data_IF_278267496001
#
_entry.id   IF_278267496001
#
_cell.length_a   1.000
_cell.length_b   1.000
_cell.length_c   1.000
_cell.angle_alpha   90.00
_cell.angle_beta   90.00
_cell.angle_gamma   90.00
#
_symmetry.space_group_name_H-M   'P 1'
#
loop_
_entity.id
_entity.type
_entity.pdbx_description
1 polymer ?
#
# COMPACT_ATOMS: atom_id res chain seq x y z
N UNK A 1 -16.81 -3.95 -14.95
CA UNK A 1 -15.55 -3.54 -14.26
C UNK A 1 -15.68 -4.35 -12.73
N UNK A 2 -15.01 -5.60 -12.71
CA UNK A 2 -15.15 -6.30 -11.42
C UNK A 2 -14.35 -5.44 -10.42
N UNK A 3 -14.80 -6.14 -9.24
CA UNK A 3 -14.46 -5.64 -8.29
C UNK A 3 -13.57 -6.49 -7.32
N UNK A 4 -12.67 -5.45 -6.22
CA UNK A 4 -12.09 -6.05 -5.11
C UNK A 4 -12.43 -5.68 -3.85
N UNK A 5 -13.87 -6.39 -3.08
CA UNK A 5 -14.19 -5.88 -2.08
C UNK A 5 -13.55 -5.76 -0.58
N UNK A 6 -12.32 -6.34 -0.74
CA UNK A 6 -11.38 -6.70 0.63
C UNK A 6 -10.43 -5.51 0.51
N UNK A 7 -10.57 -4.97 -1.04
CA UNK A 7 -9.52 -3.52 -0.91
C UNK A 7 -10.57 -2.35 -0.65
N UNK A 8 -9.96 -1.11 -0.23
CA UNK A 8 -10.25 -0.22 -0.16
C UNK A 8 -9.12 1.07 -0.14
N UNK A 9 -9.80 2.10 -0.83
CA UNK A 9 -8.77 3.30 -1.18
C UNK A 9 -8.75 3.97 -0.27
N UNK A 10 -7.12 4.64 0.10
CA UNK A 10 -7.42 6.27 1.22
C UNK A 10 -6.55 7.09 0.09
N UNK A 11 -6.97 8.06 -0.25
CA UNK A 11 -6.57 9.05 -1.38
C UNK A 11 -6.19 10.16 -0.16
N UNK A 12 -4.97 10.68 -1.11
CA UNK A 12 -4.37 11.55 -0.30
C UNK A 12 -4.07 12.93 -1.65
N UNK A 13 -4.53 13.98 -1.24
CA UNK A 13 -4.31 15.15 -2.35
C UNK A 13 -3.58 16.16 -1.39
N UNK A 14 -3.13 17.03 -2.55
CA UNK A 14 -2.46 18.37 -2.01
C UNK A 14 -0.80 18.27 -2.68
N UNK A 15 -0.29 19.31 -3.20
CA UNK A 15 0.82 19.59 -3.81
C UNK A 15 2.02 19.33 -3.21
N UNK A 16 2.34 18.89 -2.03
CA UNK A 16 2.84 18.27 -1.37
C UNK A 16 2.76 16.38 -1.30
N UNK A 17 2.22 16.17 -1.54
CA UNK A 17 1.41 14.28 -1.18
C UNK A 17 3.15 13.72 -1.22
N UNK A 18 3.86 13.80 -2.00
CA UNK A 18 4.73 12.80 -2.51
C UNK A 18 5.76 13.21 -1.34
N UNK A 19 6.10 14.09 -0.64
CA UNK A 19 6.98 14.73 -0.02
C UNK A 19 6.41 14.45 1.30
N UNK A 20 5.62 14.39 1.34
CA UNK A 20 4.56 14.02 2.59
C UNK A 20 4.51 12.34 2.55
N UNK A 21 4.60 11.66 1.84
CA UNK A 21 4.45 10.39 1.97
C UNK A 21 5.71 9.38 1.75
N UNK A 22 6.68 10.64 1.79
CA UNK A 22 8.21 9.71 1.55
C UNK A 22 8.43 9.80 3.28
N UNK A 23 8.03 10.83 3.86
CA UNK A 23 8.47 10.10 5.56
C UNK A 23 7.41 9.43 6.66
N UNK A 24 6.38 8.79 5.43
CA UNK A 24 5.78 7.92 5.83
C UNK A 24 5.73 6.51 5.20
N UNK A 25 6.12 6.18 3.97
CA UNK A 25 6.16 4.95 3.09
C UNK A 25 6.91 4.18 3.32
N UNK A 26 7.35 2.79 3.13
CA UNK A 26 9.23 2.59 2.98
C UNK A 26 9.37 2.40 2.00
N UNK A 27 8.55 2.81 0.96
CA UNK A 27 9.34 2.49 -0.54
C UNK A 27 9.53 4.55 -0.51
N UNK A 28 9.98 4.66 -1.79
CA UNK A 28 10.40 5.42 -2.64
C UNK A 28 9.35 6.26 -3.15
N UNK A 29 9.03 7.19 -2.12
CA UNK A 29 7.46 7.93 -3.14
C UNK A 29 7.85 8.41 -4.33
N UNK A 30 9.09 9.24 -5.21
CA UNK A 30 9.43 9.28 -6.34
C UNK A 30 9.05 8.70 -7.28
N UNK A 31 9.15 7.12 -7.18
CA UNK A 31 8.35 5.95 -7.97
C UNK A 31 6.61 5.99 -7.85
N UNK A 32 6.46 6.44 -7.10
CA UNK A 32 4.53 6.42 -7.41
C UNK A 32 4.20 7.04 -8.72
N UNK A 33 3.68 6.80 -9.24
CA UNK A 33 3.45 6.50 -10.59
C UNK A 33 1.50 6.28 -11.27
N UNK A 34 0.99 7.16 -11.67
CA UNK A 34 -0.50 6.90 -11.79
C UNK A 34 -0.98 5.43 -12.10
N UNK A 35 0.35 4.95 -13.69
CA UNK A 35 -0.35 3.37 -14.13
C UNK A 35 0.36 1.97 -13.84
N UNK A 36 1.67 2.50 -12.34
CA UNK A 36 1.78 1.63 -12.32
C UNK A 36 2.18 1.42 -10.64
N UNK A 37 1.26 0.32 -10.15
CA UNK A 37 1.42 0.15 -8.53
C UNK A 37 2.83 -0.04 -8.44
N UNK A 38 2.97 1.22 -7.45
CA UNK A 38 3.99 0.59 -6.66
C UNK A 38 4.07 -0.03 -5.19
N UNK A 39 4.60 -0.99 -4.87
CA UNK A 39 4.37 -2.04 -3.54
C UNK A 39 4.78 -0.86 -2.32
N UNK A 40 3.59 -0.78 -1.55
CA UNK A 40 4.57 0.20 -0.45
C UNK A 40 4.18 -0.75 1.11
N UNK A 41 4.30 0.19 2.14
CA UNK A 41 4.89 -0.71 3.42
C UNK A 41 4.54 1.13 4.59
N UNK A 42 3.55 0.90 5.45
CA UNK A 42 3.77 2.40 6.63
C UNK A 42 3.84 1.31 7.91
N UNK A 43 4.96 1.84 8.61
CA UNK A 43 5.03 1.30 9.68
C UNK A 43 4.62 2.12 10.97
N UNK A 44 4.72 1.89 12.04
CA UNK A 44 4.55 2.76 13.45
C UNK A 44 6.03 3.06 14.18
N UNK A 45 5.84 3.79 14.89
CA UNK A 45 7.56 4.15 15.55
C UNK A 45 8.04 2.92 15.92
N UNK A 46 7.44 1.81 16.21
CA UNK A 46 8.16 0.34 16.71
C UNK A 46 9.01 -0.35 15.25
N UNK A 47 8.70 0.48 14.06
CA UNK A 47 9.02 -0.20 12.80
C UNK A 47 8.11 -1.87 12.65
N UNK A 48 6.48 -1.48 13.02
CA UNK A 48 5.51 -2.28 13.06
C UNK A 48 4.88 -2.15 11.62
N UNK A 49 4.53 -2.86 10.85
CA UNK A 49 3.88 -2.74 9.61
C UNK A 49 2.18 -2.82 10.11
N UNK A 50 1.64 -1.22 9.81
CA UNK A 50 0.03 -0.92 10.59
C UNK A 50 -0.63 -0.85 8.92
N UNK A 51 0.10 -1.15 7.93
CA UNK A 51 -0.50 -1.04 6.30
C UNK A 51 0.32 -1.43 5.08
N UNK A 52 0.26 -2.13 4.34
CA UNK A 52 0.68 -2.24 2.94
C UNK A 52 -0.64 -2.97 2.13
N UNK A 53 0.16 -2.90 0.74
CA UNK A 53 -0.31 -2.51 -0.28
C UNK A 53 0.29 -1.93 -1.86
N UNK A 54 -0.68 -1.37 -2.32
CA UNK A 54 -0.10 -0.41 -3.34
C UNK A 54 -0.13 1.16 -2.96
N UNK A 55 0.76 1.76 -4.03
CA UNK A 55 0.47 3.77 -4.23
C UNK A 55 0.78 3.65 -5.55
N UNK A 56 -0.48 4.53 -6.07
CA UNK A 56 -0.73 5.02 -7.48
C UNK A 56 -0.84 6.39 -7.57
N UNK A 57 -0.10 7.27 -8.52
CA UNK A 57 -0.49 8.77 -8.11
C UNK A 57 0.90 9.62 -8.61
N UNK A 58 0.33 10.60 -8.12
CA UNK A 58 1.30 12.00 -9.18
C UNK A 58 1.32 13.28 -7.76
N UNK A 59 1.87 14.33 -8.44
CA UNK A 59 2.38 14.89 -7.48
C UNK A 59 1.00 15.66 -6.33
N UNK A 60 0.02 15.91 -7.44
CA UNK A 60 -0.95 16.44 -6.77
C UNK A 60 -2.15 15.54 -5.94
N UNK A 61 -2.29 14.03 -6.61
CA UNK A 61 -2.86 13.33 -5.92
C UNK A 61 -2.40 11.70 -6.10
N UNK A 62 -2.14 11.04 -4.36
CA UNK A 62 -2.09 9.63 -4.79
C UNK A 62 -3.20 8.56 -3.60
N UNK A 63 -3.29 7.83 -4.33
CA UNK A 63 -4.40 6.48 -3.74
C UNK A 63 -3.28 5.64 -3.17
N UNK A 64 -3.21 5.24 -1.85
CA UNK A 64 -3.23 3.68 -1.36
C UNK A 64 -4.38 2.95 -1.72
N UNK A 65 -4.01 1.67 -2.33
CA UNK A 65 -4.51 0.19 -2.15
C UNK A 65 -4.22 0.07 -0.91
N UNK A 66 -5.38 -0.92 0.03
CA UNK A 66 -4.96 -1.18 1.33
C UNK A 66 -5.86 -2.29 1.66
N UNK A 67 -5.85 -3.17 2.44
CA UNK A 67 -6.48 -3.78 3.19
C UNK A 67 -8.38 -3.25 3.85
N UNK A 68 -9.38 -3.17 3.65
CA UNK A 68 -10.76 -2.32 4.05
C UNK A 68 -10.47 -2.49 5.10
N UNK A 69 -10.05 -3.45 5.80
CA UNK A 69 -10.31 -3.53 7.76
C UNK A 69 -9.41 -2.26 8.08
N UNK A 70 -8.00 -2.01 7.53
CA UNK A 70 -7.37 -1.04 8.67
C UNK A 70 -7.23 0.41 7.14
N UNK A 71 -7.91 0.63 6.30
CA UNK A 71 -8.21 1.76 5.63
C UNK A 71 -9.15 3.48 6.13
N UNK A 72 -9.63 2.92 7.23
CA UNK A 72 -10.02 4.33 8.00
C UNK A 72 -9.03 4.56 8.94
N UNK A 73 -8.54 3.35 10.01
CA UNK A 73 -7.70 3.84 10.90
C UNK A 73 -5.71 4.27 10.48
N UNK A 74 -5.70 3.92 8.87
CA UNK A 74 -4.81 4.37 8.36
C UNK A 74 -4.94 5.88 8.05
N UNK A 75 -6.10 6.13 7.57
CA UNK A 75 -6.81 7.55 7.24
C UNK A 75 -7.01 8.39 8.22
N UNK A 76 -7.13 8.14 9.60
CA UNK A 76 -7.09 8.58 10.74
C UNK A 76 -5.52 8.98 11.22
N UNK A 77 -4.81 8.24 11.17
CA UNK A 77 -3.30 8.10 11.20
C UNK A 77 -2.69 9.17 10.89
N UNK A 78 -2.84 9.06 9.58
CA UNK A 78 -2.13 10.26 8.54
C UNK A 78 -2.90 11.64 8.70
N UNK A 79 -3.92 11.74 8.83
CA UNK A 79 -4.87 12.70 8.99
C UNK A 79 -4.00 13.99 9.73
N UNK A 80 -3.73 13.67 11.17
CA UNK A 80 -3.30 14.79 11.54
C UNK A 80 -1.99 15.46 11.24
N UNK A 81 -1.27 14.53 10.57
CA UNK A 81 0.32 15.26 10.36
C UNK A 81 0.15 15.69 8.68
N UNK A 82 -0.96 15.09 8.25
CA UNK A 82 -1.13 15.70 6.63
C UNK A 82 -1.41 16.92 6.64
N UNK A 83 -2.02 17.62 7.42
CA UNK A 83 -2.82 18.73 7.24
C UNK A 83 -1.08 19.67 7.77
N UNK A 84 -0.06 19.64 8.01
CA UNK A 84 0.70 20.13 7.97
C UNK A 84 1.16 20.35 6.82
N UNK A 85 1.11 19.48 5.77
CA UNK A 85 1.89 19.66 4.74
C UNK A 85 1.07 20.19 3.75
N UNK A 86 -0.46 20.39 4.26
CA UNK A 86 -1.44 20.73 3.90
C UNK A 86 -2.09 19.74 2.58
N UNK A 87 -1.75 19.02 2.59
CA UNK A 87 -2.37 17.18 2.34
C UNK A 87 -3.86 17.03 3.13
N UNK A 88 -4.96 16.86 2.48
CA UNK A 88 -6.22 16.13 2.66
C UNK A 88 -6.09 14.70 2.51
N UNK A 89 -6.74 13.68 3.81
CA UNK A 89 -6.51 12.09 3.45
C UNK A 89 -7.98 11.40 4.38
N UNK A 90 -8.34 10.98 3.19
CA UNK A 90 -9.80 10.40 2.99
C UNK A 90 -9.96 9.09 2.73
N UNK A 91 -10.30 8.50 3.50
CA UNK A 91 -11.07 6.26 3.50
C UNK A 91 -11.86 7.03 2.46
N UNK A 92 -11.71 5.94 1.40
CA UNK A 92 -12.83 6.26 -0.07
C UNK A 92 -13.71 4.66 0.31
N UNK A 93 -14.91 5.06 0.46
CA UNK A 93 -16.10 3.73 0.62
C UNK A 93 -16.35 2.93 -0.39
N UNK A 94 -15.57 3.14 -1.64
CA UNK A 94 -15.80 2.71 -2.57
C UNK A 94 -15.18 1.26 -2.96
N UNK A 95 -15.44 -0.41 -2.99
CA UNK A 95 -14.51 -1.15 -3.46
C UNK A 95 -13.56 -0.76 -4.63
N UNK A 96 -12.87 -1.43 -4.69
CA UNK A 96 -11.31 -1.01 -5.44
C UNK A 96 -12.03 -1.32 -7.11
N UNK A 97 -12.23 -0.71 -8.19
CA UNK A 97 -11.79 -1.37 -8.84
C UNK A 97 -10.99 -2.19 -10.20
N UNK A 98 -10.99 -3.37 -10.57
CA UNK A 98 -9.69 -4.20 -10.82
C UNK A 98 -10.50 -4.53 -12.37
N UNK A 99 -8.99 -4.82 -12.94
CA UNK A 99 -9.21 -5.52 -14.59
C UNK A 99 -8.16 -7.09 -14.31
N UNK A 100 -8.66 -7.88 -14.97
CA UNK A 100 -7.38 -8.74 -15.43
C UNK A 100 -7.24 -8.38 -16.98
N UNK A 101 -5.65 -8.48 -17.37
CA UNK A 101 -5.45 -8.05 -18.65
C UNK A 101 -4.10 -8.89 -18.59
N UNK A 102 -3.91 -9.98 -18.82
CA UNK A 102 -2.86 -11.10 -18.98
C UNK A 102 -1.32 -10.11 -20.04
N UNK A 103 -1.59 -9.21 -20.40
CA UNK A 103 -0.40 -8.44 -21.18
C UNK A 103 -0.14 -7.19 -20.57
N UNK A 104 -0.66 -6.66 -19.54
CA UNK A 104 -0.31 -5.51 -18.87
C UNK A 104 0.81 -5.86 -17.79
N UNK A 105 2.22 -4.65 -18.36
CA UNK A 105 3.14 -4.68 -17.49
C UNK A 105 2.56 -4.28 -16.43
N UNK A 106 1.36 -3.51 -15.60
CA UNK A 106 1.40 -2.90 -14.89
C UNK A 106 0.34 -3.70 -13.47
N UNK A 107 0.40 -5.11 -13.89
CA UNK A 107 -0.24 -6.35 -13.09
C UNK A 107 0.71 -6.16 -11.35
N UNK A 108 -0.48 -5.94 -10.52
CA UNK A 108 0.16 -5.63 -9.14
C UNK A 108 -0.05 -7.46 -8.26
N UNK A 109 -0.40 -8.36 -9.16
CA UNK A 109 -0.66 -9.54 -8.58
C UNK A 109 -1.06 -10.12 -9.58
N UNK A 110 -0.37 -10.78 -10.37
CA UNK A 110 -0.35 -11.96 -11.24
C UNK A 110 -1.33 -11.43 -12.70
N UNK A 111 -2.50 -11.40 -13.27
CA UNK A 111 -2.73 -10.87 -14.13
C UNK A 111 -3.84 -9.79 -13.86
N UNK A 112 -3.85 -8.90 -12.60
CA UNK A 112 -4.53 -8.16 -12.32
C UNK A 112 -3.74 -6.91 -11.73
N UNK A 113 -4.69 -5.99 -12.15
CA UNK A 113 -4.03 -4.68 -12.44
C UNK A 113 -5.43 -3.61 -12.00
N UNK A 114 -4.49 -2.42 -11.70
CA UNK A 114 -5.53 -1.27 -10.88
C UNK A 114 -5.63 -0.52 -12.73
N UNK A 115 -6.56 -0.12 -12.81
CA UNK A 115 -7.04 0.74 -14.36
C UNK A 115 -6.64 2.28 -13.96
N UNK A 116 -6.93 3.43 -14.70
CA UNK A 116 -7.39 4.29 -14.57
C UNK A 116 -8.32 5.12 -13.85
N UNK A 117 -9.32 3.75 -13.90
CA UNK A 117 -10.62 3.89 -13.37
C UNK A 117 -10.76 4.21 -11.63
N UNK A 118 -9.41 4.01 -10.86
CA UNK A 118 -9.11 4.49 -9.62
C UNK A 118 -9.41 5.96 -9.14
N UNK A 119 -8.55 6.64 -10.30
CA UNK A 119 -9.05 8.03 -10.02
C UNK A 119 -10.58 8.51 -10.28
N UNK A 120 -11.02 7.76 -11.13
CA UNK A 120 -12.94 8.43 -11.37
C UNK A 120 -13.60 7.02 -11.31
N UNK A 121 -13.61 6.94 -10.46
CA UNK A 121 -14.85 5.28 -10.54
C UNK A 121 -16.07 5.65 -10.97
N UNK A 122 -16.09 4.71 -11.53
CA UNK A 122 -17.48 4.81 -12.81
C UNK A 122 -18.21 3.55 -11.81
N UNK A 123 -19.35 3.55 -11.85
CA UNK A 123 -20.24 2.65 -11.42
C UNK A 123 -19.74 0.97 -11.47
N UNK A 124 -19.25 0.49 -10.83
CA UNK A 124 -18.57 -0.86 -10.80
C UNK A 124 -19.74 -1.84 -10.41
N UNK A 125 -20.27 -2.79 -11.69
CA UNK A 125 -21.47 -3.64 -11.54
C UNK A 125 -21.21 -5.16 -11.98
N UNK A 126 -19.86 -5.43 -11.82
CA UNK A 126 -19.15 -6.90 -12.61
C UNK A 126 -19.38 -7.44 -10.76
N UNK A 127 -18.52 -8.78 -11.26
CA UNK A 127 -18.33 -9.91 -9.94
C UNK A 127 -17.19 -9.44 -8.89
N UNK A 128 -17.53 -9.67 -7.73
CA UNK A 128 -16.34 -9.78 -6.49
C UNK A 128 -15.60 -10.68 -6.72
N UNK A 129 -14.14 -10.07 -6.87
CA UNK A 129 -12.85 -10.99 -7.07
C UNK A 129 -12.28 -11.39 -6.11
N UNK A 130 -12.64 -10.93 -4.80
CA UNK A 130 -11.83 -10.94 -3.71
C UNK A 130 -11.27 -12.50 -3.36
N UNK A 131 -11.68 -13.52 -3.45
CA UNK A 131 -11.50 -14.64 -3.24
C UNK A 131 -10.54 -15.17 -4.25
N UNK A 132 -10.26 -14.71 -5.29
CA UNK A 132 -9.66 -15.40 -6.60
C UNK A 132 -7.96 -14.59 -6.35
N UNK A 133 -8.10 -13.31 -6.38
CA UNK A 133 -6.85 -12.09 -5.84
C UNK A 133 -6.36 -12.51 -4.65
N UNK A 134 -7.63 -12.74 -3.84
CA UNK A 134 -6.67 -13.67 -2.14
C UNK A 134 -5.65 -14.49 -2.25
N UNK A 135 -6.36 -15.58 -3.34
CA UNK A 135 -5.23 -16.74 -3.92
C UNK A 135 -4.08 -16.45 -4.28
N UNK A 136 -4.05 -15.41 -5.19
CA UNK A 136 -3.08 -15.34 -5.97
C UNK A 136 -2.20 -14.47 -5.22
N UNK A 137 -2.72 -13.56 -4.02
CA UNK A 137 -1.42 -12.90 -3.08
C UNK A 137 -0.47 -14.23 -1.87
N UNK A 138 -1.44 -15.04 -2.08
CA UNK A 138 -0.80 -16.46 -1.47
C UNK A 138 0.21 -17.00 -2.23
N UNK A 139 -0.19 -17.46 -3.61
CA UNK A 139 0.85 -17.84 -4.31
C UNK A 139 1.91 -16.81 -4.34
N UNK A 140 1.73 -15.27 -4.68
CA UNK A 140 2.72 -14.58 -5.01
C UNK A 140 3.39 -14.00 -3.89
N UNK A 141 3.06 -14.96 -2.79
CA UNK A 141 3.69 -14.74 -1.33
C UNK A 141 3.55 -13.06 -0.61
N UNK A 142 2.69 -12.64 -1.11
CA UNK A 142 2.07 -11.25 -0.69
C UNK A 142 1.17 -11.19 0.59
N UNK A 143 2.40 -11.03 1.94
CA UNK A 143 1.57 -11.14 3.20
C UNK A 143 0.39 -9.73 3.09
N UNK A 144 -0.55 -9.47 2.69
CA UNK A 144 -1.66 -8.56 3.07
C UNK A 144 -2.26 -8.42 4.63
N UNK A 145 -1.46 -7.18 5.12
CA UNK A 145 -2.19 -6.76 6.42
C UNK A 145 -3.66 -6.51 6.68
N UNK A 146 -4.01 -7.71 7.45
CA UNK A 146 -5.57 -6.82 8.01
C UNK A 146 -5.60 -6.39 9.18
N UNK A 147 -6.62 -5.57 10.18
CA UNK A 147 -6.93 -5.55 11.42
C UNK A 147 -6.03 -6.53 12.52
N UNK A 148 -6.17 -7.54 12.60
CA UNK A 148 -5.83 -8.56 13.36
C UNK A 148 -4.13 -8.67 13.58
N UNK A 149 -3.78 -8.27 12.20
CA UNK A 149 -2.13 -8.32 11.93
C UNK A 149 -1.96 -6.98 12.19
N UNK A 150 -2.42 -5.95 12.04
CA UNK A 150 -1.22 -4.58 12.43
C UNK A 150 -0.89 -4.14 13.01
N UNK A 151 0.05 -3.76 13.36
CA UNK A 151 1.14 -3.15 14.35
C UNK A 151 1.93 -4.63 14.72
N UNK A 152 1.80 -5.68 14.36
CA UNK A 152 2.28 -7.00 15.10
C UNK A 152 3.70 -7.77 14.63
N UNK A 153 3.95 -7.57 13.28
CA UNK A 153 5.03 -7.67 12.74
C UNK A 153 6.24 -6.77 11.72
N UNK A 154 7.14 -7.28 11.71
CA UNK A 154 8.14 -6.35 11.20
C UNK A 154 8.30 -6.20 9.63
N UNK A 155 8.45 -5.52 8.74
CA UNK A 155 7.97 -5.70 7.21
C UNK A 155 9.08 -6.86 6.52
N UNK A 156 10.30 -7.05 7.11
CA UNK A 156 10.89 -8.40 6.74
C UNK A 156 10.43 -9.50 6.95
N UNK A 157 9.61 -9.36 8.81
CA UNK A 157 8.65 -10.86 8.68
C UNK A 157 7.76 -11.20 7.60
N UNK A 158 7.07 -9.99 6.99
CA UNK A 158 6.09 -10.25 6.23
C UNK A 158 6.81 -10.33 4.55
N UNK A 159 8.07 -10.51 4.71
CA UNK A 159 7.93 -10.59 2.92
C UNK A 159 8.01 -9.19 2.19
N UNK A 160 7.83 -8.28 2.95
CA UNK A 160 7.79 -6.87 1.90
C UNK A 160 9.04 -6.50 1.60
N UNK A 161 10.73 -6.69 1.62
CA UNK A 161 11.65 -6.52 1.26
C UNK A 161 11.47 -7.29 -0.44
N UNK A 162 11.05 -8.28 -0.42
CA UNK A 162 11.25 -9.33 -1.39
C UNK A 162 10.11 -8.74 -3.13
N UNK A 163 9.07 -8.09 -2.29
CA UNK A 163 8.15 -7.67 -3.19
C UNK A 163 8.57 -5.74 -3.52
N UNK A 164 9.72 -5.41 -3.18
CA UNK A 164 10.19 -4.11 -3.32
C UNK A 164 9.54 -3.13 -2.53
N UNK A 165 8.73 -3.54 -1.67
CA UNK A 165 8.03 -2.49 -0.74
C UNK A 165 8.72 -1.58 0.11
N UNK A 166 10.63 -2.18 -0.01
CA UNK A 166 11.19 -0.97 1.30
C UNK A 166 12.47 -0.58 0.32
N UNK A 167 12.49 0.33 0.60
CA UNK A 167 13.75 0.74 -0.06
C UNK A 167 14.52 1.33 1.08
N UNK A 168 15.64 0.94 1.23
CA UNK A 168 16.82 1.36 2.23
C UNK A 168 17.48 2.09 2.15
N UNK A 169 17.71 2.57 0.46
CA UNK A 169 18.78 4.12 -0.12
C UNK A 169 17.88 5.51 -0.24
N UNK A 170 16.53 5.42 0.23
CA UNK A 170 15.70 6.56 0.52
C UNK A 170 15.85 7.08 1.50
N UNK A 171 15.63 8.54 1.67
CA UNK A 171 15.53 9.19 2.96
C UNK A 171 14.38 8.85 3.84
N UNK A 172 14.69 9.74 5.28
CA UNK A 172 14.11 8.84 6.58
C UNK A 172 12.49 8.84 6.80
N UNK A 173 12.10 8.17 7.44
CA UNK A 173 10.65 7.58 6.99
C UNK A 173 10.36 7.19 8.77
N UNK A 174 8.95 7.25 9.38
CA UNK A 174 8.59 6.55 10.18
C UNK A 174 9.01 5.59 10.08
N UNK A 175 10.13 4.83 12.15
CA UNK A 175 10.18 3.52 12.37
C UNK A 175 11.56 2.85 11.59
N UNK A 176 12.42 3.60 10.45
CA UNK A 176 12.97 3.43 9.90
C UNK A 176 14.11 2.41 10.57
N UNK A 177 13.97 3.29 11.45
CA UNK A 177 15.45 2.91 12.45
C UNK A 177 15.67 1.52 12.67
N UNK A 178 13.83 1.12 13.36
CA UNK A 178 13.64 -0.70 13.43
C UNK A 178 14.31 -1.22 12.12
N UNK A 179 13.39 -0.92 11.10
CA UNK A 179 13.60 -1.53 9.79
C UNK A 179 14.79 -1.84 9.42
N UNK A 180 15.57 -0.90 9.37
CA UNK A 180 17.30 -0.88 8.82
C UNK A 180 17.76 -1.81 9.89
N UNK A 181 17.94 -1.71 11.43
CA UNK A 181 18.41 -2.15 11.89
C UNK A 181 18.16 -4.04 12.48
N UNK A 182 17.02 -4.09 11.59
CA UNK A 182 16.41 -5.44 11.77
C UNK A 182 17.29 -5.44 9.89
N UNK A 183 16.98 -5.14 9.21
CA UNK A 183 17.89 -5.73 7.96
C UNK A 183 19.43 -5.92 7.73
N UNK A 184 20.14 -5.28 8.80
CA UNK A 184 21.92 -4.81 8.69
C UNK A 184 22.50 -5.28 9.72
N UNK A 185 21.55 -6.02 10.74
CA UNK A 185 21.71 -5.80 12.24
C UNK A 185 21.49 -7.29 12.71
N UNK A 186 20.20 -7.64 12.23
CA UNK A 186 19.31 -8.64 12.63
C UNK A 186 19.27 -9.84 11.81
N UNK A 187 19.22 -11.17 12.36
CA UNK A 187 19.10 -12.75 11.22
C UNK A 187 17.07 -11.95 11.51
N UNK A 188 16.67 -11.94 10.95
CA UNK A 188 15.01 -12.02 10.66
C UNK A 188 14.64 -13.65 10.84
N UNK A 189 14.83 -14.34 11.83
CA UNK A 189 14.52 -16.23 12.15
C UNK A 189 13.37 -16.56 11.82
N UNK A 190 12.37 -15.57 11.31
CA UNK A 190 11.06 -15.62 11.15
C UNK A 190 10.43 -15.01 9.71
N UNK A 191 10.32 -15.75 8.58
CA UNK A 191 9.98 -14.96 7.19
C UNK A 191 8.15 -15.97 6.96
N UNK A 192 7.27 -15.62 5.98
CA UNK A 192 6.69 -16.34 5.04
C UNK A 192 7.26 -17.72 4.49
N UNK A 193 6.57 -18.69 4.48
CA UNK A 193 7.15 -20.41 4.13
C UNK A 193 5.77 -19.86 2.99
#
# INVERSE_FOLDING_TARGET
MDTWSDAQLVSLEGHAVRAFLQGYLTCNSDRIEKNAPTPMTLCNLKGRVVANGWALGDDAQVLLVVHRTVADALAAFLKPYAMFSKCKVHALPQSVPVVSTPESGNAFSGDWCFGAELFNPADTRDGDQSAIIAQRLIEDRFAWVSEPVAGKFLPQVLGMHDVGAIDFDKGCYLGQEIVARAQFRGAVKRGID
#
